data_IF_832277063509
#
_entry.id   IF_832277063509
#
_cell.length_a   1.000
_cell.length_b   1.000
_cell.length_c   1.000
_cell.angle_alpha   90.00
_cell.angle_beta   90.00
_cell.angle_gamma   90.00
#
_symmetry.space_group_name_H-M   'P 1'
#
loop_
_entity.id
_entity.type
_entity.pdbx_description
1 polymer ?
#
# COMPACT_ATOMS: atom_id res chain seq x y z
N UNK A 1 -52.30 4.90 -22.24
CA UNK A 1 -50.58 4.76 -22.96
C UNK A 1 -51.34 3.52 -24.14
N UNK A 2 -51.83 2.53 -23.38
CA UNK A 2 -52.22 1.77 -24.10
C UNK A 2 -53.35 2.16 -25.91
N UNK A 3 -54.20 3.12 -25.33
CA UNK A 3 -54.76 3.52 -26.31
C UNK A 3 -54.02 4.94 -27.78
N UNK A 4 -52.73 4.43 -27.59
CA UNK A 4 -51.36 5.37 -28.35
C UNK A 4 -50.72 4.60 -28.56
N UNK A 5 -50.09 3.61 -27.97
CA UNK A 5 -48.98 2.72 -28.37
C UNK A 5 -49.18 1.19 -28.51
N UNK A 6 -50.93 0.87 -28.52
CA UNK A 6 -51.10 -0.69 -28.56
C UNK A 6 -50.07 -1.55 -27.58
N UNK A 7 -49.99 -2.67 -28.83
CA UNK A 7 -49.07 -3.31 -28.10
C UNK A 7 -47.84 -3.65 -27.96
N UNK A 8 -47.36 -2.32 -28.22
CA UNK A 8 -45.96 -1.62 -28.00
C UNK A 8 -45.60 -0.75 -26.63
N UNK A 9 -46.97 -0.89 -25.78
CA UNK A 9 -47.28 -0.17 -24.79
C UNK A 9 -46.37 -1.20 -23.67
N UNK A 10 -45.15 -0.28 -22.61
CA UNK A 10 -44.81 -1.26 -21.77
C UNK A 10 -45.75 -1.54 -20.68
N UNK A 11 -45.54 -2.24 -20.02
CA UNK A 11 -46.37 -2.87 -18.83
C UNK A 11 -46.57 -2.27 -17.63
N UNK A 12 -47.85 -1.97 -17.18
CA UNK A 12 -48.09 -1.40 -16.18
C UNK A 12 -47.07 -1.54 -15.02
N UNK A 13 -45.95 -2.29 -14.68
CA UNK A 13 -45.66 -2.85 -13.94
C UNK A 13 -43.93 -2.21 -14.41
N UNK A 14 -43.64 -2.19 -15.22
CA UNK A 14 -42.83 -1.27 -15.89
C UNK A 14 -42.77 0.05 -15.84
N UNK A 15 -43.82 0.78 -15.92
CA UNK A 15 -44.51 1.96 -16.28
C UNK A 15 -44.10 2.53 -14.55
N UNK A 16 -44.72 1.46 -13.99
CA UNK A 16 -44.49 2.20 -11.76
C UNK A 16 -43.45 2.13 -11.53
N UNK A 17 -42.36 1.14 -12.31
CA UNK A 17 -41.02 1.06 -11.43
C UNK A 17 -40.34 2.20 -12.19
N UNK A 18 -40.65 2.82 -13.17
CA UNK A 18 -39.84 3.92 -14.13
C UNK A 18 -40.67 5.30 -13.02
N UNK A 19 -41.83 5.16 -12.59
CA UNK A 19 -42.30 6.64 -11.50
C UNK A 19 -41.36 6.07 -10.44
N UNK A 20 -41.39 4.97 -9.63
CA UNK A 20 -40.54 4.83 -8.52
C UNK A 20 -38.73 4.99 -8.83
N UNK A 21 -38.35 5.45 -9.95
CA UNK A 21 -37.35 5.20 -9.68
C UNK A 21 -36.88 7.18 -9.97
N UNK A 22 -37.67 7.64 -10.96
CA UNK A 22 -38.27 9.70 -11.17
C UNK A 22 -37.98 9.96 -9.73
N UNK A 23 -39.35 9.30 -8.93
CA UNK A 23 -39.55 9.76 -7.40
C UNK A 23 -38.49 9.57 -6.44
N UNK A 24 -37.42 8.46 -6.60
CA UNK A 24 -36.29 8.55 -6.40
C UNK A 24 -34.84 9.31 -6.61
N UNK A 25 -35.27 10.16 -7.42
CA UNK A 25 -34.52 11.25 -8.19
C UNK A 25 -33.07 10.45 -8.93
N UNK A 26 -33.42 9.02 -9.53
CA UNK A 26 -32.96 8.51 -10.35
C UNK A 26 -33.40 8.65 -11.98
N UNK A 27 -32.58 9.94 -12.85
CA UNK A 27 -33.13 10.05 -14.11
C UNK A 27 -32.49 9.65 -14.95
N UNK A 28 -31.37 8.23 -14.67
CA UNK A 28 -30.46 7.47 -15.40
C UNK A 28 -31.61 6.79 -16.42
N UNK A 29 -30.82 6.96 -17.48
CA UNK A 29 -31.75 6.48 -19.12
C UNK A 29 -31.46 5.03 -19.32
N UNK A 30 -30.19 5.25 -19.06
CA UNK A 30 -29.41 3.40 -19.51
C UNK A 30 -29.98 2.39 -18.77
N UNK A 31 -29.77 1.54 -18.94
CA UNK A 31 -30.38 0.34 -18.23
C UNK A 31 -29.40 -0.11 -17.28
N UNK A 32 -29.28 -0.61 -15.74
CA UNK A 32 -28.27 -1.14 -15.10
C UNK A 32 -27.60 -2.20 -15.98
N UNK A 33 -26.19 -2.16 -15.35
CA UNK A 33 -25.88 -3.70 -16.06
C UNK A 33 -26.23 -4.70 -15.05
N UNK A 34 -26.57 -5.71 -16.19
CA UNK A 34 -27.09 -6.37 -14.73
C UNK A 34 -26.39 -6.99 -13.92
N UNK A 35 -26.54 -7.65 -12.54
CA UNK A 35 -26.46 -7.75 -11.44
C UNK A 35 -25.58 -9.35 -11.40
N UNK A 36 -24.51 -9.63 -11.95
CA UNK A 36 -23.92 -11.41 -12.04
C UNK A 36 -24.30 -11.34 -10.46
N UNK A 37 -24.26 -12.68 -10.62
CA UNK A 37 -24.37 -13.64 -9.29
C UNK A 37 -23.13 -14.34 -8.50
N UNK A 38 -22.12 -13.87 -9.36
CA UNK A 38 -20.39 -13.79 -9.06
C UNK A 38 -20.12 -12.76 -8.38
N UNK A 39 -21.16 -11.81 -8.30
CA UNK A 39 -20.38 -10.96 -7.59
C UNK A 39 -20.73 -10.63 -6.15
N UNK A 40 -21.70 -11.42 -5.60
CA UNK A 40 -22.10 -12.27 -4.32
C UNK A 40 -20.96 -13.17 -3.90
N UNK A 41 -20.87 -14.07 -4.84
CA UNK A 41 -19.87 -15.00 -4.52
C UNK A 41 -18.26 -14.80 -4.33
N UNK A 42 -18.16 -13.69 -4.99
CA UNK A 42 -16.62 -13.12 -4.75
C UNK A 42 -16.64 -12.30 -3.14
N UNK A 43 -16.89 -12.64 -2.69
CA UNK A 43 -16.19 -12.75 -0.88
C UNK A 43 -14.92 -12.70 -0.68
N UNK A 44 -14.53 -11.53 -0.08
CA UNK A 44 -12.91 -11.86 0.30
C UNK A 44 -12.54 -12.68 0.88
N UNK A 45 -12.95 -13.78 1.86
CA UNK A 45 -12.72 -15.08 1.80
C UNK A 45 -12.21 -16.45 0.32
N UNK A 46 -13.11 -16.04 0.08
CA UNK A 46 -13.13 -16.91 -1.41
C UNK A 46 -11.88 -16.28 -2.38
N UNK A 47 -11.83 -15.47 -2.65
CA UNK A 47 -10.62 -14.85 -3.30
C UNK A 47 -9.31 -14.89 -2.82
N UNK A 48 -9.34 -14.44 -1.23
CA UNK A 48 -8.30 -15.59 -0.13
C UNK A 48 -8.05 -16.76 -0.69
N UNK A 49 -8.95 -17.61 -0.29
CA UNK A 49 -8.42 -18.82 -1.02
C UNK A 49 -7.88 -19.15 -2.15
N UNK A 50 -8.91 -18.71 -2.72
CA UNK A 50 -8.10 -18.64 -4.63
C UNK A 50 -6.93 -18.71 -4.69
N UNK A 51 -6.37 -17.29 -4.11
CA UNK A 51 -4.89 -16.85 -4.01
C UNK A 51 -4.22 -17.68 -3.60
N UNK A 52 -4.32 -17.87 -2.15
CA UNK A 52 -3.50 -19.23 -1.70
C UNK A 52 -3.44 -20.56 -2.26
N UNK A 53 -4.32 -20.86 -2.76
CA UNK A 53 -3.98 -22.23 -3.62
C UNK A 53 -3.06 -22.40 -4.95
N UNK A 54 -3.51 -20.65 -5.98
CA UNK A 54 -3.22 -20.58 -6.81
C UNK A 54 -1.28 -20.02 -6.48
N UNK A 55 -0.70 -19.22 -5.64
CA UNK A 55 0.43 -19.41 -4.78
C UNK A 55 1.54 -20.65 -4.67
N UNK A 56 0.78 -21.83 -4.07
CA UNK A 56 0.76 -23.20 -3.82
C UNK A 56 1.11 -23.92 -4.86
N UNK A 57 0.09 -23.38 -5.95
CA UNK A 57 0.28 -24.66 -7.14
C UNK A 57 0.00 -23.75 -8.45
N UNK A 58 0.92 -23.31 -9.24
CA UNK A 58 0.60 -22.40 -10.33
C UNK A 58 0.17 -23.06 -11.22
N UNK A 59 0.24 -24.50 -11.28
CA UNK A 59 -0.31 -25.06 -12.64
C UNK A 59 -1.97 -25.97 -12.28
N UNK A 60 -2.53 -25.68 -11.27
CA UNK A 60 -3.64 -26.07 -11.46
C UNK A 60 -5.01 -26.05 -12.05
N UNK A 61 -5.61 -26.91 -12.51
CA UNK A 61 -6.76 -26.65 -13.51
C UNK A 61 -7.90 -26.18 -12.73
N UNK A 62 -8.51 -25.10 -13.49
CA UNK A 62 -9.86 -25.19 -13.54
C UNK A 62 -11.18 -25.34 -12.75
N UNK A 63 -11.04 -26.49 -12.81
CA UNK A 63 -11.53 -28.04 -12.55
C UNK A 63 -11.63 -28.25 -11.24
N UNK A 64 -9.83 -28.59 -10.55
CA UNK A 64 -9.73 -28.96 -9.54
C UNK A 64 -9.72 -27.63 -8.52
N UNK A 65 -9.77 -26.36 -8.87
CA UNK A 65 -9.62 -25.56 -7.87
C UNK A 65 -10.95 -25.28 -7.95
N UNK A 66 -12.12 -25.37 -9.04
CA UNK A 66 -13.19 -25.90 -8.74
C UNK A 66 -14.08 -26.73 -7.57
N UNK A 67 -13.68 -28.03 -7.57
CA UNK A 67 -13.22 -28.95 -6.53
C UNK A 67 -12.77 -28.41 -5.38
N UNK A 68 -12.29 -27.84 -4.79
CA UNK A 68 -11.41 -27.36 -3.78
C UNK A 68 -12.21 -26.16 -3.09
N UNK A 69 -12.82 -25.30 -3.94
CA UNK A 69 -13.13 -23.73 -3.33
C UNK A 69 -14.37 -24.29 -3.14
N UNK A 70 -15.45 -25.03 -4.24
CA UNK A 70 -16.90 -25.15 -4.35
C UNK A 70 -17.61 -24.21 -5.27
N UNK A 71 -16.75 -23.10 -5.50
CA UNK A 71 -17.36 -21.90 -6.56
C UNK A 71 -17.43 -22.39 -8.04
N UNK A 72 -18.11 -21.76 -9.01
CA UNK A 72 -18.34 -22.05 -10.16
C UNK A 72 -17.07 -21.52 -11.15
N UNK A 73 -16.68 -22.01 -12.32
CA UNK A 73 -15.87 -21.88 -13.44
C UNK A 73 -16.21 -20.14 -13.62
N UNK A 74 -16.98 -19.99 -14.06
CA UNK A 74 -17.19 -18.73 -14.35
C UNK A 74 -16.88 -17.51 -13.22
N UNK A 75 -17.34 -18.11 -11.77
CA UNK A 75 -16.80 -17.00 -11.06
C UNK A 75 -15.17 -16.89 -10.82
N UNK A 76 -15.11 -18.66 -10.80
CA UNK A 76 -13.08 -18.45 -10.61
C UNK A 76 -12.69 -17.64 -11.53
N UNK A 77 -13.21 -18.08 -12.67
CA UNK A 77 -12.00 -17.01 -13.88
C UNK A 77 -12.30 -15.43 -13.89
N UNK A 78 -13.45 -15.07 -13.16
CA UNK A 78 -13.72 -13.62 -13.00
C UNK A 78 -12.61 -12.91 -11.74
N UNK A 79 -12.62 -13.97 -10.50
CA UNK A 79 -11.67 -13.36 -9.58
C UNK A 79 -10.38 -14.06 -10.06
N UNK A 80 -9.70 -14.53 -10.92
CA UNK A 80 -8.38 -14.94 -11.24
C UNK A 80 -7.88 -13.34 -12.41
N UNK A 81 -8.86 -13.30 -13.17
CA UNK A 81 -8.69 -12.26 -14.22
C UNK A 81 -8.52 -10.82 -14.03
N UNK A 82 -9.71 -10.69 -13.11
CA UNK A 82 -10.32 -8.79 -12.89
C UNK A 82 -9.57 -9.05 -10.93
N UNK A 83 -9.99 -9.66 -10.38
CA UNK A 83 -9.98 -9.32 -8.76
C UNK A 83 -8.44 -9.57 -8.28
N UNK A 84 -7.68 -10.60 -8.78
CA UNK A 84 -6.35 -10.67 -8.65
C UNK A 84 -5.38 -10.05 -9.46
N UNK A 85 -5.89 -9.96 -10.50
CA UNK A 85 -4.92 -9.01 -11.40
C UNK A 85 -4.87 -7.55 -10.92
N UNK A 86 -5.88 -6.95 -10.35
CA UNK A 86 -6.15 -6.18 -9.93
C UNK A 86 -5.62 -5.51 -8.51
N UNK A 87 -4.94 -6.80 -7.81
CA UNK A 87 -4.32 -6.62 -6.05
C UNK A 87 -2.89 -6.44 -6.45
N UNK A 88 -2.46 -7.24 -7.40
CA UNK A 88 -0.91 -7.34 -8.01
C UNK A 88 -0.82 -6.09 -8.92
N UNK A 89 -1.63 -5.73 -9.46
CA UNK A 89 -1.70 -4.11 -10.05
C UNK A 89 -0.95 -3.10 -8.55
N UNK A 90 -2.26 -3.15 -7.55
CA UNK A 90 -2.07 -2.03 -6.78
C UNK A 90 -1.14 -2.36 -6.38
N UNK A 91 -0.20 -3.62 -5.81
CA UNK A 91 0.34 -4.02 -4.76
C UNK A 91 2.23 -2.82 -5.66
N UNK A 92 1.89 -3.28 -7.12
CA UNK A 92 2.87 -2.85 -7.64
C UNK A 92 3.18 -1.49 -7.71
N UNK A 93 1.70 -0.35 -7.89
CA UNK A 93 1.79 0.64 -8.17
C UNK A 93 1.93 1.30 -6.63
N UNK A 94 2.04 1.03 -5.27
CA UNK A 94 2.66 0.99 -4.35
C UNK A 94 4.01 1.15 -3.93
N UNK A 95 4.53 0.00 -4.71
CA UNK A 95 5.83 -0.22 -4.38
C UNK A 95 6.56 0.89 -5.76
N UNK A 96 5.93 1.04 -6.45
CA UNK A 96 6.61 1.54 -7.81
C UNK A 96 6.46 3.57 -7.03
N UNK A 97 5.44 3.89 -6.28
CA UNK A 97 5.15 4.98 -5.67
C UNK A 97 5.81 5.62 -4.72
N UNK A 98 6.48 4.39 -3.62
CA UNK A 98 7.38 4.30 -2.94
C UNK A 98 9.01 4.69 -3.46
N UNK A 99 9.17 3.73 -4.46
CA UNK A 99 10.53 3.82 -5.19
C UNK A 99 11.08 5.54 -5.50
N UNK A 100 9.38 6.27 -6.35
CA UNK A 100 9.65 7.46 -6.72
C UNK A 100 10.06 8.28 -5.69
N UNK A 101 8.98 8.22 -4.39
CA UNK A 101 8.99 9.36 -3.14
C UNK A 101 10.41 8.81 -2.40
N UNK A 102 10.92 7.86 -2.70
CA UNK A 102 12.24 8.21 -2.06
C UNK A 102 13.32 8.61 -3.44
N UNK A 103 13.47 8.48 -4.09
CA UNK A 103 14.53 9.25 -4.74
C UNK A 103 13.92 10.77 -4.60
N UNK A 104 12.79 11.56 -4.57
CA UNK A 104 12.46 12.69 -4.65
C UNK A 104 13.14 13.74 -3.55
N UNK A 105 12.38 12.32 -2.27
CA UNK A 105 12.82 12.44 -0.95
C UNK A 105 14.75 12.67 -0.31
N UNK A 106 15.62 11.83 -1.88
CA UNK A 106 16.62 11.84 -1.30
C UNK A 106 17.16 13.16 -2.30
N UNK A 107 16.73 13.84 -3.30
CA UNK A 107 17.14 15.33 -3.57
C UNK A 107 16.71 16.39 -2.83
N UNK A 108 15.41 16.24 -2.45
CA UNK A 108 15.05 17.44 -1.01
C UNK A 108 15.85 17.49 0.39
N UNK A 109 16.34 15.94 0.47
CA UNK A 109 17.36 16.34 1.64
C UNK A 109 18.80 16.84 1.03
N UNK A 110 19.01 16.55 0.24
CA UNK A 110 20.37 17.49 -0.30
C UNK A 110 20.31 18.38 -0.25
N UNK A 111 19.39 19.15 -1.06
CA UNK A 111 18.79 20.56 -1.33
C UNK A 111 19.10 20.99 0.18
N UNK A 112 18.11 20.59 1.22
CA UNK A 112 18.05 21.13 2.40
C UNK A 112 19.53 20.98 2.82
N UNK A 113 20.20 19.84 3.18
CA UNK A 113 21.29 19.92 3.35
C UNK A 113 22.73 21.21 2.65
N UNK A 114 22.27 21.15 1.72
CA UNK A 114 23.17 22.42 0.86
C UNK A 114 22.64 23.60 1.03
N UNK A 115 21.60 23.89 1.31
CA UNK A 115 20.84 25.12 1.79
C UNK A 115 21.09 25.60 3.76
N UNK A 116 21.26 24.17 4.26
CA UNK A 116 21.74 24.09 5.53
C UNK A 116 23.09 24.36 5.70
N UNK A 117 24.15 24.33 4.90
CA UNK A 117 25.45 24.70 4.52
C UNK A 117 25.75 25.56 4.65
N UNK A 118 24.85 26.67 3.11
CA UNK A 118 25.10 27.85 2.67
C UNK A 118 24.94 28.70 3.68
N UNK A 119 23.37 28.89 4.64
CA UNK A 119 23.40 29.31 5.64
C UNK A 119 24.36 29.63 6.93
N UNK A 120 24.26 28.34 7.58
CA UNK A 120 26.31 28.14 8.15
C UNK A 120 27.49 28.86 8.04
N UNK A 121 27.66 28.78 6.78
CA UNK A 121 28.53 29.66 5.50
C UNK A 121 28.17 30.78 5.77
N UNK A 122 27.01 31.66 5.90
CA UNK A 122 27.14 32.84 5.78
C UNK A 122 27.11 33.55 7.55
N UNK A 123 26.57 32.47 8.30
CA UNK A 123 26.30 33.16 9.43
C UNK A 123 28.27 33.77 10.28
N UNK A 124 27.73 34.58 11.16
CA UNK A 124 28.95 34.82 11.96
C UNK A 124 29.34 34.13 12.89
N UNK A 125 30.85 34.25 13.75
CA UNK A 125 31.25 32.86 14.28
C UNK A 125 30.17 32.67 15.63
N UNK A 126 29.76 34.36 16.22
CA UNK A 126 29.22 34.11 17.40
C UNK A 126 27.79 33.62 17.40
N UNK A 127 27.35 33.54 16.44
CA UNK A 127 25.92 33.27 16.08
C UNK A 127 25.94 31.77 15.70
N UNK A 128 26.89 31.03 15.37
CA UNK A 128 27.06 29.29 14.57
C UNK A 128 27.54 28.83 15.93
N UNK A 129 28.03 29.67 17.18
CA UNK A 129 28.46 29.26 18.72
C UNK A 129 27.02 28.71 19.37
N UNK A 130 26.13 29.85 19.35
CA UNK A 130 24.78 30.19 19.57
C UNK A 130 24.06 29.05 19.02
N UNK A 131 24.07 28.54 17.35
CA UNK A 131 23.13 27.77 17.21
C UNK A 131 23.74 26.03 17.39
N UNK A 132 25.14 25.88 17.52
CA UNK A 132 24.89 24.80 17.92
C UNK A 132 25.64 24.57 19.86
N UNK A 133 25.15 25.14 20.06
CA UNK A 133 24.87 25.43 22.08
C UNK A 133 23.39 24.30 22.28
N UNK A 134 22.56 25.36 20.85
CA UNK A 134 21.07 25.18 21.22
C UNK A 134 21.03 23.94 20.23
N UNK A 135 21.29 23.33 19.55
CA UNK A 135 21.22 22.17 18.60
C UNK A 135 22.46 20.71 18.79
N UNK A 136 22.99 20.61 19.90
CA UNK A 136 23.70 19.94 20.50
C UNK A 136 24.12 18.51 19.26
N UNK A 137 25.51 18.18 18.89
CA UNK A 137 24.98 16.80 17.87
C UNK A 137 24.84 15.48 18.34
N UNK A 138 24.24 15.03 17.97
CA UNK A 138 23.39 14.08 18.36
C UNK A 138 24.74 12.47 17.85
N UNK A 139 24.64 11.93 18.73
CA UNK A 139 26.09 11.07 18.53
C UNK A 139 25.50 9.72 19.15
N UNK A 140 25.03 8.70 18.26
CA UNK A 140 24.19 7.59 18.53
C UNK A 140 25.04 6.12 18.92
N UNK A 141 26.03 6.25 19.36
CA UNK A 141 26.70 5.28 19.64
C UNK A 141 28.13 6.25 20.67
N UNK A 142 27.61 7.12 21.90
CA UNK A 142 28.98 7.70 22.69
C UNK A 142 29.30 6.41 23.62
N UNK A 143 30.65 6.62 23.68
CA UNK A 143 31.10 5.87 24.38
C UNK A 143 30.72 6.56 26.04
N UNK A 144 30.78 5.27 27.00
CA UNK A 144 30.63 5.42 28.44
C UNK A 144 32.19 6.11 28.53
N UNK A 145 32.40 7.51 29.30
CA UNK A 145 33.83 7.99 29.48
C UNK A 145 34.14 7.72 30.59
N UNK A 146 33.54 7.01 31.85
CA UNK A 146 33.72 6.64 33.15
C UNK A 146 34.67 5.17 33.05
N UNK A 147 35.07 4.43 31.65
CA UNK A 147 35.89 3.18 31.86
C UNK A 147 37.34 3.66 32.55
N UNK A 148 37.63 3.33 33.71
CA UNK A 148 39.00 3.23 34.06
C UNK A 148 39.37 2.28 33.89
N UNK A 149 40.81 2.25 33.04
CA UNK A 149 41.69 1.21 32.73
C UNK A 149 42.78 0.49 34.06
N UNK A 150 42.58 -0.81 33.71
CA UNK A 150 43.84 -1.04 35.14
C UNK A 150 45.40 -1.01 34.23
N UNK A 151 46.38 -1.14 35.16
CA UNK A 151 47.55 -1.32 34.21
C UNK A 151 48.23 -2.71 33.57
N UNK A 152 48.48 -2.38 32.23
CA UNK A 152 48.54 -3.24 31.49
C UNK A 152 47.23 -4.19 31.10
N UNK A 153 46.51 -3.79 31.07
CA UNK A 153 45.35 -3.95 30.29
C UNK A 153 45.03 -3.99 29.12
N UNK A 154 44.65 -5.52 28.44
CA UNK A 154 44.86 -4.89 26.82
C UNK A 154 43.47 -4.20 26.22
N UNK A 155 43.62 -3.22 25.11
CA UNK A 155 42.87 -2.25 24.92
C UNK A 155 42.43 -3.19 23.46
N UNK A 156 40.94 -3.47 23.49
CA UNK A 156 40.38 -3.76 22.47
C UNK A 156 40.10 -2.88 21.39
N UNK A 157 39.55 -2.46 20.24
CA UNK A 157 39.34 -1.69 19.07
C UNK A 157 37.69 -2.26 18.80
N UNK A 158 37.14 -1.65 19.27
CA UNK A 158 35.17 -1.39 18.82
C UNK A 158 35.35 -1.80 17.39
N UNK A 159 36.12 -1.64 16.34
CA UNK A 159 35.79 -1.65 15.43
C UNK A 159 34.43 -0.39 14.65
N UNK A 160 35.05 0.30 13.32
CA UNK A 160 33.80 0.91 12.89
C UNK A 160 32.65 0.80 12.06
N UNK A 161 32.78 -0.76 11.98
CA UNK A 161 32.07 -1.24 10.75
C UNK A 161 30.55 -1.28 10.83
N UNK A 162 30.02 -0.95 12.28
CA UNK A 162 28.63 -1.72 13.00
C UNK A 162 27.95 -0.54 13.11
N UNK A 163 28.68 0.71 13.35
CA UNK A 163 28.03 2.17 14.41
C UNK A 163 26.51 2.38 13.65
N UNK A 164 26.48 1.90 12.59
CA UNK A 164 24.79 2.50 11.64
C UNK A 164 23.71 1.25 11.85
N UNK A 165 23.98 0.05 11.95
CA UNK A 165 23.02 -0.89 12.51
C UNK A 165 22.59 -1.18 13.69
N UNK A 166 22.00 -0.91 14.44
CA UNK A 166 21.29 -1.62 16.15
C UNK A 166 20.80 -2.37 15.92
N UNK A 167 21.69 -3.46 15.57
CA UNK A 167 21.24 -4.84 15.73
C UNK A 167 22.30 -5.67 16.95
N UNK A 168 22.72 -5.36 18.18
CA UNK A 168 23.34 -6.41 19.24
C UNK A 168 22.91 -5.30 20.24
N UNK A 169 21.56 -6.66 20.54
CA UNK A 169 21.10 -6.71 21.93
C UNK A 169 20.11 -7.44 22.38
N UNK A 170 20.31 -8.69 21.58
CA UNK A 170 19.66 -10.39 22.22
C UNK A 170 20.48 -11.23 22.46
N UNK A 171 20.74 -11.19 23.99
CA UNK A 171 21.55 -12.03 24.27
C UNK A 171 21.43 -13.05 24.96
N UNK A 172 20.97 -14.31 24.61
CA UNK A 172 20.78 -15.74 25.22
C UNK A 172 21.10 -15.99 26.65
#
# INVERSE_FOLDING_TARGET
MQDIFGDECPSKATIYRWIERFDNGDEEVHDDPPFRSSDFLKTRSNIESVQTILDKDKRITLRELEERVGISKATLHSIITEDLEMLKYEAWKLRELKRVKRCREEVERLDREREDIERIHSMDDRERKKEFEKNPRFIPNKQCDDKQYKFLQKYYHRGAFFLVNRIFCYSI
#
